data_IF_883455725346
#
_entry.id   IF_883455725346
#
_cell.length_a   1.000
_cell.length_b   1.000
_cell.length_c   1.000
_cell.angle_alpha   90.00
_cell.angle_beta   90.00
_cell.angle_gamma   90.00
#
_symmetry.space_group_name_H-M   'P 1'
#
loop_
_entity.id
_entity.type
_entity.pdbx_description
1 polymer ?
#
# COMPACT_ATOMS: atom_id res chain seq x y z
N UNK A 1 11.47 2.61 26.22
CA UNK A 1 12.60 2.86 25.37
C UNK A 1 11.95 4.87 25.19
N UNK A 2 11.39 5.04 24.74
CA UNK A 2 11.01 6.47 24.91
C UNK A 2 10.99 7.15 25.83
N UNK A 3 10.55 7.08 26.70
CA UNK A 3 10.89 7.75 28.63
C UNK A 3 12.34 7.79 28.33
N UNK A 4 13.14 7.36 28.09
CA UNK A 4 14.51 6.84 28.48
C UNK A 4 14.92 8.07 27.61
N UNK A 5 15.18 8.47 26.33
CA UNK A 5 15.05 9.29 25.40
C UNK A 5 15.00 10.71 26.14
N UNK A 6 13.68 10.62 26.39
CA UNK A 6 13.09 12.20 26.91
C UNK A 6 13.99 12.43 28.23
N UNK A 7 14.08 11.73 28.55
CA UNK A 7 15.36 11.60 30.35
C UNK A 7 15.89 12.24 30.36
N UNK A 8 16.73 12.40 28.98
CA UNK A 8 18.10 12.95 28.22
C UNK A 8 17.90 14.06 27.39
N UNK A 9 16.59 13.84 26.87
CA UNK A 9 16.52 15.29 25.79
C UNK A 9 14.60 15.23 25.58
N UNK A 10 14.08 15.92 26.89
CA UNK A 10 12.90 16.26 27.06
C UNK A 10 12.00 16.62 25.99
N UNK A 11 12.71 17.61 24.82
CA UNK A 11 11.98 18.03 23.34
C UNK A 11 12.56 16.91 22.42
N UNK A 12 13.01 15.57 22.52
CA UNK A 12 13.24 14.60 21.31
C UNK A 12 11.88 14.82 20.25
N UNK A 13 12.47 15.09 19.43
CA UNK A 13 10.83 14.72 17.87
C UNK A 13 11.52 13.48 17.44
N UNK A 14 10.74 12.86 17.90
CA UNK A 14 10.66 11.23 17.30
C UNK A 14 10.49 10.86 16.33
N UNK A 15 10.65 9.54 15.20
CA UNK A 15 10.13 9.36 14.24
C UNK A 15 10.43 7.84 13.92
N UNK A 16 9.36 7.49 14.05
CA UNK A 16 9.00 5.68 14.04
C UNK A 16 9.09 5.06 12.50
N UNK A 17 9.38 4.25 12.06
CA UNK A 17 9.65 3.15 11.17
C UNK A 17 8.75 2.24 11.18
N UNK A 18 7.11 2.15 9.91
CA UNK A 18 6.50 1.47 10.48
C UNK A 18 6.85 0.18 9.28
N UNK A 19 8.27 -0.29 9.82
CA UNK A 19 8.69 -1.01 8.64
C UNK A 19 7.83 -2.53 7.66
N UNK A 20 8.11 -2.63 6.92
CA UNK A 20 7.48 -4.12 5.94
C UNK A 20 8.36 -4.85 6.41
N UNK A 21 9.55 -4.87 7.01
CA UNK A 21 10.40 -6.33 7.96
C UNK A 21 9.36 -6.57 8.62
N UNK A 22 8.81 -5.87 9.21
CA UNK A 22 8.08 -6.58 10.75
C UNK A 22 6.78 -7.23 9.98
N UNK A 23 6.68 -7.88 10.78
CA UNK A 23 5.44 -8.95 10.20
C UNK A 23 4.01 -8.70 11.48
N UNK A 24 3.49 -7.24 10.78
CA UNK A 24 2.22 -6.43 11.47
C UNK A 24 1.28 -8.02 12.07
N UNK A 25 0.69 -8.52 11.39
CA UNK A 25 -0.78 -9.53 11.60
C UNK A 25 -0.41 -10.53 12.55
N UNK A 26 1.09 -11.31 13.24
CA UNK A 26 1.67 -12.11 13.77
C UNK A 26 1.90 -11.70 14.95
N UNK A 27 2.51 -10.53 14.96
CA UNK A 27 2.84 -9.86 16.32
C UNK A 27 2.28 -9.30 16.84
N UNK A 28 0.71 -8.58 16.33
CA UNK A 28 -0.16 -8.45 16.98
C UNK A 28 -1.08 -9.07 17.67
N UNK A 29 -1.20 -10.28 16.88
CA UNK A 29 -2.21 -11.49 17.21
C UNK A 29 -1.13 -12.52 18.16
N UNK A 30 -0.42 -12.77 18.02
CA UNK A 30 0.41 -12.99 19.35
C UNK A 30 0.53 -12.02 20.24
N UNK A 31 0.59 -11.08 20.59
CA UNK A 31 0.52 -9.74 21.37
C UNK A 31 -0.71 -10.21 22.15
N UNK A 32 -2.03 -10.08 21.23
CA UNK A 32 -3.89 -10.38 21.80
C UNK A 32 -3.50 -11.64 22.22
N UNK A 33 -2.88 -13.06 22.00
CA UNK A 33 -3.11 -14.10 22.28
C UNK A 33 -2.45 -13.74 24.13
N UNK A 34 -1.36 -13.82 24.18
CA UNK A 34 -0.29 -13.60 25.13
C UNK A 34 -1.21 -12.92 26.00
N UNK A 35 -1.83 -12.11 26.13
CA UNK A 35 -2.38 -11.30 26.94
C UNK A 35 -3.95 -11.77 27.35
N UNK A 36 -4.63 -12.53 26.10
CA UNK A 36 -5.54 -13.38 26.74
C UNK A 36 -5.55 -14.43 27.25
N UNK A 37 -4.42 -15.06 27.38
CA UNK A 37 -4.07 -16.36 27.91
C UNK A 37 -3.15 -15.95 29.69
N UNK A 38 -2.56 -14.78 29.50
CA UNK A 38 -2.63 -13.87 30.82
C UNK A 38 -3.52 -13.70 31.52
N UNK A 39 -4.51 -13.30 30.92
CA UNK A 39 -6.13 -12.73 31.50
C UNK A 39 -6.95 -13.95 31.65
N UNK A 40 -6.50 -15.82 31.63
CA UNK A 40 -6.98 -16.88 31.60
C UNK A 40 -8.23 -16.96 30.76
N UNK A 41 -8.35 -16.02 29.85
CA UNK A 41 -9.02 -16.50 28.86
C UNK A 41 -8.67 -17.88 27.87
N UNK A 42 -9.56 -18.53 27.44
CA UNK A 42 -9.58 -19.52 26.73
C UNK A 42 -8.71 -19.12 24.98
N UNK A 43 -7.45 -19.67 24.89
CA UNK A 43 -6.97 -19.89 23.61
C UNK A 43 -6.56 -20.91 23.12
N UNK A 44 -6.99 -22.31 23.54
CA UNK A 44 -6.94 -23.45 23.05
C UNK A 44 -7.16 -23.84 21.72
N UNK A 45 -8.26 -22.86 20.89
CA UNK A 45 -8.48 -23.32 19.33
C UNK A 45 -7.83 -21.74 18.96
N UNK A 46 -6.38 -21.54 19.50
CA UNK A 46 -5.25 -20.73 18.61
C UNK A 46 -3.68 -21.46 18.91
N UNK A 47 -3.52 -22.48 17.47
CA UNK A 47 -2.18 -22.07 17.57
C UNK A 47 -0.77 -21.20 17.47
N UNK A 48 -0.38 -20.58 18.30
CA UNK A 48 0.28 -19.19 18.63
C UNK A 48 1.29 -18.84 17.68
N UNK A 49 1.91 -19.92 17.27
CA UNK A 49 3.09 -20.09 16.24
C UNK A 49 2.39 -20.03 14.55
N UNK A 50 1.17 -20.50 14.44
CA UNK A 50 0.77 -20.68 13.51
C UNK A 50 -0.63 -19.64 13.23
N UNK A 51 -0.74 -18.10 14.10
CA UNK A 51 -1.72 -17.41 13.65
C UNK A 51 -2.02 -16.42 12.42
N UNK A 52 -0.62 -16.94 11.60
CA UNK A 52 -0.95 -16.12 10.17
C UNK A 52 -1.75 -17.28 9.28
N UNK A 53 -2.38 -18.29 9.56
CA UNK A 53 -2.92 -19.27 8.90
C UNK A 53 -4.24 -18.77 8.73
N UNK A 54 -4.74 -18.19 7.27
CA UNK A 54 -6.11 -17.69 6.95
C UNK A 54 -7.48 -18.02 7.62
N UNK A 55 -7.78 -19.27 8.19
CA UNK A 55 -8.70 -19.60 9.05
C UNK A 55 -8.68 -18.82 10.31
N UNK A 56 -7.93 -18.12 10.86
CA UNK A 56 -8.02 -17.44 11.68
C UNK A 56 -8.21 -15.85 11.46
N UNK A 57 -8.69 -15.49 10.24
CA UNK A 57 -8.37 -13.92 10.03
C UNK A 57 -10.01 -13.01 10.48
N UNK A 58 -10.84 -14.03 10.55
CA UNK A 58 -12.32 -13.36 10.93
C UNK A 58 -12.77 -14.51 12.47
N UNK A 59 -11.00 -14.69 13.06
CA UNK A 59 -11.66 -14.62 14.66
C UNK A 59 -11.65 -13.51 15.28
N UNK A 60 -12.45 -13.95 16.66
CA UNK A 60 -12.14 -12.31 17.12
C UNK A 60 -10.85 -12.29 17.91
N UNK A 61 -10.11 -12.86 18.03
CA UNK A 61 -8.71 -12.21 18.10
C UNK A 61 -7.73 -12.12 17.11
N UNK A 62 -8.26 -11.95 15.88
CA UNK A 62 -7.63 -11.53 14.52
C UNK A 62 -8.28 -10.26 14.84
N UNK A 63 -9.82 -9.79 15.04
CA UNK A 63 -10.20 -9.27 14.57
C UNK A 63 -9.45 -8.22 15.79
N UNK A 64 -9.21 -8.33 16.92
CA UNK A 64 -8.75 -7.12 17.78
C UNK A 64 -7.43 -6.98 17.52
N UNK A 65 -6.43 -8.20 16.73
CA UNK A 65 -5.13 -7.49 16.25
C UNK A 65 -5.43 -6.47 15.54
N UNK A 66 -6.64 -6.78 14.25
CA UNK A 66 -6.39 -5.76 13.17
C UNK A 66 -6.69 -4.13 14.19
N UNK A 67 -7.61 -4.59 14.98
CA UNK A 67 -8.47 -2.79 15.56
C UNK A 67 -6.65 -2.20 15.92
N UNK A 68 -5.53 -3.07 16.91
CA UNK A 68 -4.53 -2.51 17.65
C UNK A 68 -3.88 -1.99 16.55
N UNK A 69 -3.68 -2.68 15.38
CA UNK A 69 -2.74 -1.99 14.22
C UNK A 69 -3.23 -0.85 13.58
N UNK A 70 -4.45 -0.72 13.79
CA UNK A 70 -5.58 0.26 12.86
C UNK A 70 -5.13 1.72 14.01
N UNK A 71 -5.23 1.12 14.91
CA UNK A 71 -5.00 2.10 16.18
C UNK A 71 -3.72 2.49 16.54
N UNK A 72 -2.89 1.76 16.33
CA UNK A 72 -1.09 1.96 16.16
C UNK A 72 -0.77 2.86 16.52
N UNK A 73 -0.44 3.84 14.88
CA UNK A 73 -0.19 5.40 14.87
C UNK A 73 -0.81 6.15 15.72
N UNK A 74 -1.97 6.26 15.61
CA UNK A 74 -2.49 7.43 16.48
C UNK A 74 -2.40 7.02 17.95
N UNK A 75 -1.92 5.83 18.46
CA UNK A 75 -1.53 5.91 20.00
C UNK A 75 -0.08 6.27 20.24
N UNK A 76 0.53 5.22 19.60
CA UNK A 76 2.12 5.97 19.36
C UNK A 76 2.43 7.13 19.51
N UNK A 77 1.33 7.83 19.12
CA UNK A 77 1.87 9.19 18.64
C UNK A 77 1.30 10.15 19.72
N UNK A 78 0.17 9.51 20.42
CA UNK A 78 -0.77 10.29 22.10
C UNK A 78 0.47 9.66 23.04
N UNK A 79 0.29 8.78 23.26
CA UNK A 79 1.27 8.02 24.36
C UNK A 79 2.47 8.36 24.03
N UNK A 80 3.21 7.82 23.12
CA UNK A 80 4.81 7.89 23.05
C UNK A 80 5.58 9.75 22.78
N UNK A 81 4.54 10.00 22.09
CA UNK A 81 4.54 11.19 21.68
C UNK A 81 5.50 10.95 19.93
N UNK A 82 5.44 10.00 19.04
CA UNK A 82 5.96 9.70 17.99
C UNK A 82 5.38 11.00 17.43
N UNK A 83 6.57 11.93 16.75
CA UNK A 83 6.10 13.40 15.55
C UNK A 83 5.82 12.62 14.35
N UNK A 84 6.64 11.87 14.02
CA UNK A 84 6.19 11.07 12.47
C UNK A 84 6.43 9.61 12.19
N UNK A 85 5.77 9.22 11.55
CA UNK A 85 5.63 7.57 11.10
C UNK A 85 6.18 7.37 9.64
N UNK A 86 6.41 6.70 9.35
CA UNK A 86 7.09 6.61 7.84
C UNK A 86 6.65 5.04 7.82
N UNK A 87 7.01 4.28 6.47
CA UNK A 87 6.76 3.35 5.98
C UNK A 87 7.80 3.24 4.81
N UNK A 88 9.03 2.23 5.21
CA UNK A 88 9.71 2.27 3.95
C UNK A 88 9.50 1.10 2.87
N UNK A 89 9.94 1.78 1.73
CA UNK A 89 9.73 0.60 0.33
C UNK A 89 7.58 0.17 0.52
N UNK A 90 7.17 1.15 0.64
CA UNK A 90 5.83 0.67 0.51
C UNK A 90 5.48 0.39 -1.16
N UNK A 91 5.46 1.48 -2.02
CA UNK A 91 6.20 1.57 -3.77
C UNK A 91 6.36 0.26 -3.85
N UNK A 92 7.54 -0.32 -3.52
CA UNK A 92 8.00 -1.79 -3.56
C UNK A 92 7.38 -2.45 -3.58
N UNK A 93 6.70 -3.02 -2.37
CA UNK A 93 5.89 -3.63 -1.91
C UNK A 93 4.29 -3.70 -2.76
N UNK A 94 3.69 -2.49 -3.09
CA UNK A 94 2.35 -2.85 -3.44
C UNK A 94 2.84 -2.83 -5.29
N UNK A 95 3.85 -2.50 -5.58
CA UNK A 95 4.40 -2.43 -7.00
C UNK A 95 4.41 -4.12 -7.14
N UNK A 96 5.34 -5.03 -6.50
CA UNK A 96 5.07 -6.51 -6.47
C UNK A 96 4.34 -7.22 -6.52
N UNK A 97 3.37 -6.92 -5.08
CA UNK A 97 2.05 -7.59 -5.38
C UNK A 97 1.20 -7.43 -6.82
N UNK A 98 1.16 -6.11 -7.10
CA UNK A 98 0.06 -5.74 -8.05
C UNK A 98 0.90 -6.41 -9.51
N UNK A 99 2.22 -6.33 -9.61
CA UNK A 99 2.53 -7.16 -10.47
C UNK A 99 2.44 -8.33 -10.80
N UNK A 100 2.82 -9.18 -9.47
CA UNK A 100 2.34 -10.49 -9.25
C UNK A 100 0.93 -10.74 -9.77
N UNK A 101 -0.03 -10.41 -9.31
CA UNK A 101 -1.75 -10.39 -9.73
C UNK A 101 -1.64 -10.44 -10.74
N UNK A 102 -1.50 -9.24 -12.01
CA UNK A 102 -1.13 -9.21 -13.18
C UNK A 102 -0.82 -10.06 -14.16
N UNK A 103 0.53 -10.38 -13.50
CA UNK A 103 0.60 -11.33 -14.30
C UNK A 103 0.14 -12.85 -14.27
N UNK A 104 -0.03 -13.15 -13.10
CA UNK A 104 -1.15 -14.84 -12.71
C UNK A 104 -2.39 -14.24 -13.81
N UNK A 105 -3.03 -13.04 -13.63
CA UNK A 105 -4.36 -13.25 -14.51
C UNK A 105 -3.59 -13.04 -16.07
N UNK A 106 -2.77 -12.28 -16.33
CA UNK A 106 -2.50 -12.27 -17.73
C UNK A 106 -2.29 -14.04 -18.38
N UNK A 107 -1.16 -13.91 -17.73
CA UNK A 107 -0.49 -15.39 -18.58
C UNK A 107 -1.72 -16.61 -18.02
N UNK A 108 -2.64 -16.69 -17.40
CA UNK A 108 -3.54 -17.71 -17.95
C UNK A 108 -4.26 -17.62 -18.19
N UNK A 109 -6.08 -17.34 -18.01
CA UNK A 109 -6.97 -17.69 -18.95
C UNK A 109 -7.56 -16.15 -19.45
N UNK A 110 -7.15 -14.96 -18.77
CA UNK A 110 -7.88 -13.86 -18.64
C UNK A 110 -7.05 -12.72 -19.66
N UNK A 111 -5.99 -13.04 -19.98
CA UNK A 111 -4.82 -12.44 -21.42
C UNK A 111 -4.96 -10.49 -20.53
N UNK A 112 -5.39 -9.82 -21.58
CA UNK A 112 -5.43 -8.37 -21.46
C UNK A 112 -6.47 -7.90 -20.43
N UNK A 113 -7.71 -8.58 -20.23
CA UNK A 113 -8.66 -8.82 -19.80
C UNK A 113 -8.54 -8.19 -18.33
N UNK A 114 -7.02 -9.27 -17.22
CA UNK A 114 -6.71 -8.87 -16.24
C UNK A 114 -6.17 -7.32 -16.18
N UNK A 115 -5.54 -6.99 -17.16
CA UNK A 115 -4.81 -5.56 -16.83
C UNK A 115 -6.14 -4.24 -16.94
N UNK A 116 -6.96 -5.02 -18.21
CA UNK A 116 -8.21 -3.75 -18.15
C UNK A 116 -9.12 -3.74 -17.26
N UNK A 117 -9.19 -4.97 -15.88
CA UNK A 117 -9.91 -4.85 -14.96
C UNK A 117 -9.03 -4.73 -13.87
N UNK A 118 -8.06 -4.78 -13.80
CA UNK A 118 -7.03 -5.16 -12.62
C UNK A 118 -6.62 -4.07 -12.10
N UNK A 119 -6.18 -3.08 -13.45
CA UNK A 119 -5.67 -1.87 -13.46
C UNK A 119 -5.97 -0.61 -14.45
N UNK A 120 -6.96 -0.53 -15.45
CA UNK A 120 -6.96 0.65 -16.05
C UNK A 120 -8.85 1.07 -15.33
N UNK A 121 -9.44 0.30 -15.43
CA UNK A 121 -10.73 0.32 -15.00
C UNK A 121 -10.31 1.29 -13.69
N UNK A 122 -9.77 0.17 -12.48
CA UNK A 122 -9.28 0.93 -11.43
C UNK A 122 -8.75 2.18 -11.30
N UNK A 123 -8.12 2.99 -12.22
CA UNK A 123 -7.31 3.96 -12.28
C UNK A 123 -8.32 5.13 -12.67
N UNK A 124 -9.34 4.66 -13.62
CA UNK A 124 -10.28 5.57 -14.55
C UNK A 124 -11.31 5.42 -13.29
N UNK A 125 -11.65 4.77 -12.36
CA UNK A 125 -12.98 5.25 -11.36
C UNK A 125 -12.50 5.67 -10.00
N UNK A 126 -11.39 5.41 -9.88
CA UNK A 126 -10.61 6.26 -8.77
C UNK A 126 -9.96 7.39 -9.12
N UNK A 127 -9.85 7.96 -10.23
CA UNK A 127 -9.64 9.63 -10.90
C UNK A 127 -7.56 9.62 -10.85
N UNK A 128 -7.17 8.49 -10.89
CA UNK A 128 -5.43 8.20 -10.72
C UNK A 128 -5.34 8.87 -11.96
N UNK A 129 -4.24 9.72 -11.87
CA UNK A 129 -3.86 10.68 -13.28
C UNK A 129 -2.38 9.65 -13.76
N UNK A 130 -2.21 8.45 -13.28
CA UNK A 130 -1.70 7.19 -14.35
C UNK A 130 -2.21 7.20 -15.30
N UNK A 131 -3.74 7.15 -15.62
CA UNK A 131 -4.57 6.79 -16.83
C UNK A 131 -3.97 7.29 -17.79
N UNK A 132 -3.75 9.03 -17.86
CA UNK A 132 -3.03 9.62 -18.93
C UNK A 132 -1.70 9.71 -18.54
N UNK A 133 -0.94 8.76 -18.64
CA UNK A 133 0.39 8.62 -18.72
C UNK A 133 1.10 9.86 -19.54
N UNK A 134 1.11 10.15 -20.82
CA UNK A 134 0.66 10.37 -21.86
C UNK A 134 1.46 11.93 -21.80
N UNK A 135 0.55 12.62 -21.44
CA UNK A 135 0.58 14.14 -20.68
C UNK A 135 1.49 13.93 -18.86
N UNK A 136 1.44 12.87 -18.56
CA UNK A 136 2.23 12.92 -17.56
C UNK A 136 3.97 13.07 -17.47
N UNK A 137 3.93 12.23 -18.71
CA UNK A 137 5.51 11.99 -19.97
C UNK A 137 5.93 13.33 -20.35
N UNK A 138 5.19 13.93 -20.62
CA UNK A 138 4.99 15.13 -21.57
C UNK A 138 5.03 15.07 -22.54
N UNK A 139 4.10 13.78 -22.94
CA UNK A 139 4.43 13.60 -24.87
C UNK A 139 3.77 14.89 -25.43
N UNK A 140 2.84 15.68 -24.96
CA UNK A 140 2.41 16.79 -25.56
C UNK A 140 3.56 17.58 -25.78
N UNK A 141 4.15 18.10 -25.06
CA UNK A 141 5.66 18.91 -25.23
C UNK A 141 6.42 18.19 -26.53
N UNK A 142 6.39 17.32 -26.53
CA UNK A 142 6.74 16.76 -27.87
C UNK A 142 6.25 16.56 -29.00
N UNK A 143 4.82 16.53 -29.18
CA UNK A 143 4.07 16.52 -30.03
C UNK A 143 3.66 18.28 -30.22
N UNK A 144 3.75 19.40 -29.75
CA UNK A 144 4.06 20.32 -30.23
C UNK A 144 5.57 20.94 -30.61
N UNK A 145 6.29 20.46 -29.98
CA UNK A 145 7.95 20.39 -31.01
C UNK A 145 7.91 19.95 -32.33
N UNK A 146 7.62 18.81 -32.61
CA UNK A 146 6.70 17.74 -33.53
C UNK A 146 5.98 19.14 -34.70
N UNK A 147 5.27 20.01 -34.08
CA UNK A 147 4.00 20.50 -34.95
C UNK A 147 4.50 21.45 -35.49
N UNK A 148 5.68 22.50 -34.38
CA UNK A 148 6.20 23.48 -35.04
C UNK A 148 7.32 23.38 -35.83
N UNK A 149 8.30 22.40 -35.79
CA UNK A 149 9.36 21.71 -36.81
C UNK A 149 8.87 21.03 -38.16
N UNK A 150 7.38 20.44 -38.06
CA UNK A 150 7.41 19.69 -39.33
C UNK A 150 5.40 19.70 -39.88
N UNK A 151 4.91 20.97 -39.05
CA UNK A 151 3.59 21.48 -39.56
C UNK A 151 2.23 20.78 -38.53
N UNK A 152 1.35 20.86 -39.44
CA UNK A 152 0.08 19.83 -38.77
C UNK A 152 -0.29 18.39 -39.29
N UNK A 153 0.97 18.31 -40.23
CA UNK A 153 0.82 16.92 -40.48
C UNK A 153 2.00 15.52 -39.44
N UNK A 154 2.32 16.89 -38.92
CA UNK A 154 3.30 16.17 -37.89
C UNK A 154 2.71 14.94 -37.05
N UNK A 155 2.98 13.44 -37.02
CA UNK A 155 2.68 12.22 -36.07
C UNK A 155 2.65 12.51 -34.54
N UNK A 156 1.62 12.81 -34.03
CA UNK A 156 1.65 12.74 -32.57
C UNK A 156 0.88 12.05 -31.49
N UNK A 157 1.53 11.90 -30.51
CA UNK A 157 1.35 10.64 -29.36
C UNK A 157 0.13 10.61 -29.22
N UNK A 158 -0.58 12.05 -28.86
CA UNK A 158 -2.05 12.06 -28.58
C UNK A 158 -2.98 12.86 -29.43
N UNK A 159 -2.45 12.66 -30.93
CA UNK A 159 -3.14 12.90 -31.98
C UNK A 159 -4.97 12.36 -32.41
N UNK A 160 -5.35 12.77 -32.66
CA UNK A 160 -6.62 12.26 -33.39
C UNK A 160 -6.78 10.58 -33.83
N UNK A 161 -5.63 10.69 -34.67
CA UNK A 161 -5.59 9.03 -35.03
C UNK A 161 -4.80 7.92 -33.84
N UNK A 162 -4.53 8.36 -32.72
CA UNK A 162 -4.00 7.94 -31.55
C UNK A 162 -4.87 7.57 -30.51
N UNK A 163 -4.61 8.71 -29.36
CA UNK A 163 -5.30 8.45 -28.22
C UNK A 163 -5.81 9.49 -27.66
N UNK A 164 -6.25 10.24 -28.35
CA UNK A 164 -6.86 11.84 -28.39
C UNK A 164 -8.34 11.36 -28.56
N UNK A 165 -9.09 12.00 -26.94
CA UNK A 165 -10.01 11.32 -26.29
C UNK A 165 -10.61 9.75 -25.90
N UNK A 166 -9.68 8.98 -25.32
CA UNK A 166 -9.92 7.91 -24.80
C UNK A 166 -9.57 7.83 -23.60
N UNK A 167 -9.04 8.72 -22.83
CA UNK A 167 -9.47 9.13 -21.16
C UNK A 167 -9.30 10.73 -21.18
#
# INVERSE_FOLDING_TARGET
MVNRIREVVPDAKLVYNNSPSFNWTLSFRQQVFDAWSEAGQDVSEYDRDALMDASYDETELALEADARIQSFQRDASREAGIFHHLITLPTYHTAALSTDQLVEGYFGDQGMLAYAKGVQREEIRRGIATVKHQDMAGSNIGDDHKEYFSGEAALKAGGKDNTMNQF
#
